data_IF_880669685466
#
_entry.id   IF_880669685466
#
_cell.length_a   1.000
_cell.length_b   1.000
_cell.length_c   1.000
_cell.angle_alpha   90.00
_cell.angle_beta   90.00
_cell.angle_gamma   90.00
#
_symmetry.space_group_name_H-M   'P 1'
#
loop_
_entity.id
_entity.type
_entity.pdbx_description
1 polymer ?
#
# COMPACT_ATOMS: atom_id res chain seq x y z
N UNK A 1 -3.27 -8.56 -10.42
CA UNK A 1 -2.50 -8.69 -11.04
C UNK A 1 -2.66 -8.76 -12.46
N UNK A 2 -2.92 -7.29 -13.56
CA UNK A 2 -3.32 -7.82 -14.87
C UNK A 2 -1.68 -7.94 -15.17
N UNK A 3 -1.58 -8.23 -16.60
CA UNK A 3 -0.93 -7.94 -17.77
C UNK A 3 -0.03 -7.37 -18.10
N UNK A 4 -1.16 -6.21 -18.45
CA UNK A 4 -0.71 -4.97 -19.10
C UNK A 4 -0.07 -3.69 -17.80
N UNK A 5 0.97 -3.11 -19.43
CA UNK A 5 1.48 -1.91 -18.39
C UNK A 5 0.50 -0.90 -18.46
N UNK A 6 0.36 0.08 -17.14
CA UNK A 6 -0.59 0.62 -16.88
C UNK A 6 -1.88 0.56 -15.98
N UNK A 7 -1.77 -0.63 -15.79
CA UNK A 7 -3.30 -1.22 -15.47
C UNK A 7 -2.84 -2.10 -13.79
N UNK A 8 -3.37 -2.06 -13.22
CA UNK A 8 -3.04 -2.62 -11.73
C UNK A 8 -2.02 -3.76 -11.53
N UNK A 9 -0.72 -3.59 -11.11
CA UNK A 9 0.08 -4.73 -10.96
C UNK A 9 0.37 -5.35 -9.62
N UNK A 10 1.33 -6.37 -9.13
CA UNK A 10 1.40 -6.47 -8.21
C UNK A 10 1.33 -5.53 -6.57
N UNK A 11 2.07 -4.16 -7.14
CA UNK A 11 1.81 -3.28 -5.74
C UNK A 11 0.11 -2.88 -5.73
N UNK A 12 -0.78 -2.91 -6.71
CA UNK A 12 -1.67 -2.38 -6.44
C UNK A 12 -2.42 -3.67 -5.87
N UNK A 13 -2.39 -5.00 -6.46
CA UNK A 13 -2.90 -5.67 -5.68
C UNK A 13 -2.99 -6.17 -4.26
N UNK A 14 -1.68 -4.91 -3.09
CA UNK A 14 -1.40 -5.14 -2.35
C UNK A 14 -2.06 -4.36 -1.53
N UNK A 15 -2.12 -3.22 -2.33
CA UNK A 15 -2.60 -1.85 -1.74
C UNK A 15 -4.05 -2.19 -1.29
N UNK A 16 -4.82 -2.90 -2.87
CA UNK A 16 -6.50 -3.76 -2.54
C UNK A 16 -6.51 -4.79 -1.39
N UNK A 17 -5.75 -5.42 -1.26
CA UNK A 17 -5.63 -6.39 0.12
C UNK A 17 -5.57 -5.58 1.56
N UNK A 18 -4.44 -4.50 1.47
CA UNK A 18 -4.97 -3.65 2.58
C UNK A 18 -5.83 -2.92 2.99
N UNK A 19 -6.24 -2.35 2.00
CA UNK A 19 -7.35 -1.57 1.91
C UNK A 19 -8.38 -2.52 2.35
N UNK A 20 -9.54 -3.36 2.03
CA UNK A 20 -10.39 -4.59 2.50
C UNK A 20 -10.26 -4.94 3.53
N UNK A 21 -8.76 -5.30 4.11
CA UNK A 21 -8.80 -5.82 5.13
C UNK A 21 -9.43 -4.82 6.55
N UNK A 22 -8.41 -3.47 6.18
CA UNK A 22 -9.13 -2.45 6.67
C UNK A 22 -10.22 -2.31 7.46
N UNK A 23 -10.86 -2.43 5.89
CA UNK A 23 -12.20 -2.30 6.26
C UNK A 23 -13.15 -3.47 6.89
N UNK A 24 -12.42 -4.09 6.76
CA UNK A 24 -12.79 -5.63 7.47
C UNK A 24 -12.87 -5.52 8.80
N UNK A 25 -11.38 -5.02 9.21
CA UNK A 25 -11.41 -5.13 10.66
C UNK A 25 -11.88 -3.79 11.16
N UNK A 26 -12.39 -2.84 11.02
CA UNK A 26 -12.88 -1.48 11.09
C UNK A 26 -14.69 -2.02 11.32
N UNK A 27 -14.96 -2.89 10.55
CA UNK A 27 -16.36 -2.97 10.80
C UNK A 27 -16.77 -3.98 11.95
N UNK A 28 -15.64 -5.07 11.90
CA UNK A 28 -16.39 -6.24 12.96
C UNK A 28 -16.86 -5.61 14.46
N UNK A 29 -17.56 -6.72 14.37
CA UNK A 29 -17.98 -6.53 16.60
C UNK A 29 -17.30 -7.22 17.11
N UNK A 30 -16.59 -8.20 16.92
CA UNK A 30 -15.54 -9.02 18.06
C UNK A 30 -14.79 -8.53 18.83
N UNK A 31 -14.00 -7.17 18.51
CA UNK A 31 -13.41 -6.63 18.96
C UNK A 31 -13.34 -5.04 19.17
N UNK A 32 -13.93 -4.02 19.72
CA UNK A 32 -14.12 -2.75 19.58
C UNK A 32 -12.99 -1.65 19.44
N UNK A 33 -11.85 -2.60 20.17
CA UNK A 33 -10.73 -1.81 20.31
C UNK A 33 -9.81 -1.66 18.58
N UNK A 34 -9.85 -2.83 18.73
CA UNK A 34 -9.70 -3.09 17.15
C UNK A 34 -10.38 -2.43 16.19
N UNK A 35 -11.30 -2.87 16.10
CA UNK A 35 -12.30 -1.75 15.13
C UNK A 35 -12.19 -0.24 14.91
N UNK A 36 -12.03 0.31 16.59
CA UNK A 36 -11.89 1.66 16.44
C UNK A 36 -10.32 1.93 15.92
N UNK A 37 -9.53 1.01 16.27
CA UNK A 37 -7.75 1.35 15.91
C UNK A 37 -7.72 1.59 14.33
N UNK A 38 -8.46 0.50 13.41
CA UNK A 38 -8.72 0.44 12.30
C UNK A 38 -9.08 1.23 11.61
N UNK A 39 -10.00 2.21 12.01
CA UNK A 39 -11.33 2.85 11.40
C UNK A 39 -11.00 4.07 10.99
N UNK A 40 -9.97 4.83 11.42
CA UNK A 40 -8.75 5.85 10.92
C UNK A 40 -8.14 5.67 9.27
N UNK A 41 -7.76 4.56 9.90
CA UNK A 41 -6.70 3.71 8.45
C UNK A 41 -7.65 3.35 7.19
N UNK A 42 -9.33 2.62 7.85
CA UNK A 42 -9.78 2.11 6.49
C UNK A 42 -10.03 3.64 6.52
N UNK A 43 -10.06 4.47 6.69
CA UNK A 43 -11.11 6.10 6.11
C UNK A 43 -10.22 6.66 5.09
N UNK A 44 -9.30 6.41 5.58
CA UNK A 44 -7.66 7.34 4.94
C UNK A 44 -7.39 6.52 3.53
N UNK A 45 -7.38 5.02 3.69
CA UNK A 45 -7.15 4.43 2.52
C UNK A 45 -8.32 4.20 1.03
N UNK A 46 -9.37 4.38 1.98
CA UNK A 46 -10.46 4.54 0.90
C UNK A 46 -10.25 5.88 0.33
N UNK A 47 -10.37 7.15 1.33
CA UNK A 47 -10.79 8.30 0.71
C UNK A 47 -9.34 8.55 -0.46
N UNK A 48 -8.36 8.23 -0.02
CA UNK A 48 -7.15 8.11 -0.72
C UNK A 48 -7.12 7.26 -1.89
N UNK A 49 -8.13 6.14 -2.36
CA UNK A 49 -7.94 5.55 -3.29
C UNK A 49 -7.21 5.61 -4.96
N UNK A 50 -8.18 6.81 -5.44
CA UNK A 50 -7.69 7.29 -6.52
C UNK A 50 -6.22 7.51 -6.60
N UNK A 51 -5.94 7.94 -5.41
CA UNK A 51 -4.42 9.22 -5.86
C UNK A 51 -3.59 7.83 -5.36
N UNK A 52 -3.55 6.73 -4.13
CA UNK A 52 -2.50 6.07 -4.00
C UNK A 52 -2.48 4.78 -5.60
N UNK A 53 -3.32 4.98 -6.17
CA UNK A 53 -3.27 3.41 -7.61
C UNK A 53 -2.64 4.71 -8.50
N UNK A 54 -2.99 5.89 -8.48
CA UNK A 54 -2.55 6.70 -9.60
C UNK A 54 -0.90 6.71 -9.49
N UNK A 55 -0.60 6.73 -8.27
CA UNK A 55 0.95 7.06 -7.78
C UNK A 55 1.39 5.16 -8.35
N UNK A 56 0.95 4.30 -7.56
CA UNK A 56 1.75 2.93 -7.89
C UNK A 56 1.26 2.70 -9.68
N UNK A 57 0.93 3.44 -10.52
CA UNK A 57 0.82 3.38 -11.64
C UNK A 57 1.74 4.35 -12.62
N UNK A 58 2.16 5.07 -11.67
CA UNK A 58 2.78 6.53 -12.70
C UNK A 58 3.87 6.44 -12.84
N UNK A 59 4.77 4.95 -12.18
CA UNK A 59 5.61 4.28 -12.26
C UNK A 59 6.54 3.19 -13.25
N UNK A 60 5.19 2.92 -13.66
CA UNK A 60 5.07 2.13 -14.89
C UNK A 60 5.51 2.10 -16.08
N UNK A 61 5.91 1.36 -16.85
CA UNK A 61 6.78 1.83 -18.01
C UNK A 61 8.36 2.37 -18.29
N UNK A 62 8.22 2.40 -17.18
CA UNK A 62 10.18 3.06 -17.13
C UNK A 62 11.00 2.12 -16.72
N UNK A 63 12.15 1.87 -16.94
CA UNK A 63 13.16 1.51 -16.70
C UNK A 63 13.42 1.59 -15.05
N UNK A 64 13.68 0.85 -14.11
CA UNK A 64 13.73 0.55 -12.57
C UNK A 64 15.29 0.17 -12.32
N UNK A 65 16.40 0.61 -12.23
CA UNK A 65 17.54 0.29 -11.46
C UNK A 65 17.55 0.19 -9.90
N UNK A 66 17.63 -1.30 -9.77
CA UNK A 66 17.62 -2.02 -8.44
C UNK A 66 18.83 -2.62 -7.46
N UNK A 67 20.22 -1.92 -8.52
CA UNK A 67 21.09 -2.43 -7.88
C UNK A 67 21.96 -3.97 -7.79
N UNK A 68 21.34 -4.18 -8.85
CA UNK A 68 21.63 -5.51 -8.67
C UNK A 68 20.53 -6.50 -9.58
N UNK A 69 20.92 -8.05 -9.46
CA UNK A 69 20.01 -9.07 -9.83
C UNK A 69 19.88 -10.17 -8.73
N UNK A 70 21.00 -10.60 -8.75
CA UNK A 70 21.10 -12.19 -7.36
C UNK A 70 20.66 -11.47 -5.75
N UNK A 71 21.53 -9.84 -6.05
CA UNK A 71 21.74 -9.09 -4.43
C UNK A 71 21.42 -7.86 -4.78
N UNK A 72 20.08 -7.82 -5.27
CA UNK A 72 19.76 -6.26 -5.07
C UNK A 72 20.07 -5.27 -4.08
N UNK A 73 20.34 -3.67 -4.20
CA UNK A 73 20.58 -2.83 -3.24
C UNK A 73 19.15 -2.82 -2.43
N UNK A 74 18.44 -3.39 -1.41
CA UNK A 74 18.00 -2.83 -0.57
C UNK A 74 17.24 -2.00 -0.09
N UNK A 75 17.74 -0.47 -0.14
CA UNK A 75 17.23 0.64 -0.29
C UNK A 75 16.40 0.95 -1.72
N UNK A 76 17.05 0.58 -2.82
CA UNK A 76 16.85 0.98 -4.27
C UNK A 76 15.68 0.07 -4.26
N UNK A 77 15.20 -1.08 -4.06
CA UNK A 77 14.29 -2.20 -4.16
C UNK A 77 12.90 -1.57 -3.13
N UNK A 78 13.36 -0.82 -1.85
CA UNK A 78 12.24 -0.31 -0.96
C UNK A 78 11.76 0.94 -1.80
N UNK A 79 12.43 1.52 -2.31
CA UNK A 79 11.86 2.78 -3.28
C UNK A 79 11.31 2.34 -4.42
N UNK A 80 11.94 1.86 -5.06
CA UNK A 80 10.70 0.85 -6.51
C UNK A 80 9.81 0.25 -6.16
N UNK A 81 9.54 -0.58 -5.25
CA UNK A 81 8.39 -1.06 -4.56
C UNK A 81 7.79 -0.72 -3.63
N UNK A 82 8.20 0.67 -3.16
CA UNK A 82 6.73 1.21 -2.34
C UNK A 82 7.02 2.92 -2.94
N UNK A 83 6.09 3.33 -3.77
CA UNK A 83 6.61 4.30 -4.94
C UNK A 83 5.27 5.17 -4.36
N UNK A 84 3.99 5.12 -3.54
CA UNK A 84 3.23 5.74 -3.52
C UNK A 84 3.68 6.28 -1.97
N UNK A 85 3.64 7.65 -1.89
CA UNK A 85 4.49 7.83 -0.68
C UNK A 85 2.87 8.53 0.08
N UNK A 86 1.58 8.41 0.03
CA UNK A 86 0.38 8.68 0.36
C UNK A 86 0.34 7.11 0.87
N UNK A 87 0.27 6.24 0.67
CA UNK A 87 0.21 4.54 1.40
C UNK A 87 1.32 4.45 2.24
N UNK A 88 2.55 5.07 2.09
CA UNK A 88 3.41 4.82 2.85
C UNK A 88 3.05 5.27 4.35
N UNK A 89 2.47 7.16 3.79
CA UNK A 89 2.61 7.93 5.23
C UNK A 89 1.59 6.98 6.19
N UNK A 90 0.09 6.34 5.43
CA UNK A 90 -0.77 5.52 6.08
C UNK A 90 -0.43 4.49 6.46
N UNK A 91 0.24 3.81 6.20
CA UNK A 91 0.85 2.49 6.81
C UNK A 91 1.76 2.72 8.00
N UNK A 92 2.60 3.77 7.96
CA UNK A 92 3.49 4.08 8.93
C UNK A 92 2.71 4.64 10.11
N UNK A 93 2.06 5.46 9.96
CA UNK A 93 1.10 5.96 10.95
C UNK A 93 0.34 4.77 11.63
N UNK A 94 -0.21 4.00 11.00
CA UNK A 94 -0.87 2.60 11.54
C UNK A 94 0.39 1.41 12.56
N UNK A 95 1.50 1.64 11.58
CA UNK A 95 2.49 0.83 12.49
C UNK A 95 3.03 1.68 13.81
N UNK A 96 2.74 2.76 13.61
CA UNK A 96 3.69 3.57 15.05
C UNK A 96 3.11 3.38 16.51
N UNK A 97 1.78 3.00 16.36
CA UNK A 97 0.31 3.04 17.92
C UNK A 97 0.96 1.24 18.02
N UNK A 98 0.81 0.71 17.40
CA UNK A 98 1.26 -1.25 17.50
C UNK A 98 2.13 -1.28 18.95
N UNK A 99 2.97 -0.44 18.77
CA UNK A 99 4.28 -0.89 19.72
C UNK A 99 4.21 -0.09 21.12
#
# INVERSE_FOLDING_TARGET
PARKVGDLDNRGSHFYLALYWAQAVARQTKDAALAAHFAPIAAELTANEQKIVAELNAVQGKAIDIGGYYHPDAKRVAAALRPSATLNAIIDQGAAVAV
#
